data_IF_181383215178
#
_entry.id   IF_181383215178
#
_cell.length_a   1.000
_cell.length_b   1.000
_cell.length_c   1.000
_cell.angle_alpha   90.00
_cell.angle_beta   90.00
_cell.angle_gamma   90.00
#
_symmetry.space_group_name_H-M   'P 1'
#
loop_
_entity.id
_entity.type
_entity.pdbx_description
1 polymer ?
#
# COMPACT_ATOMS: atom_id res chain seq x y z
N UNK A 1 45.89 -6.96 -37.02
CA UNK A 1 44.64 -6.29 -36.06
C UNK A 1 43.41 -7.34 -36.08
N UNK A 2 43.50 -8.27 -35.67
CA UNK A 2 42.28 -8.55 -33.96
C UNK A 2 40.90 -9.24 -34.95
N UNK A 3 41.93 -10.95 -34.84
CA UNK A 3 41.46 -11.95 -33.71
C UNK A 3 40.06 -11.59 -33.07
N UNK A 4 39.40 -12.79 -33.78
CA UNK A 4 37.91 -13.15 -33.49
C UNK A 4 37.93 -14.56 -32.30
N UNK A 5 38.60 -14.39 -31.53
CA UNK A 5 38.40 -15.48 -30.27
C UNK A 5 37.18 -16.42 -30.24
N UNK A 6 37.37 -17.83 -30.36
CA UNK A 6 36.28 -18.75 -30.17
C UNK A 6 36.57 -18.94 -28.43
N UNK A 7 35.34 -18.92 -28.15
CA UNK A 7 34.86 -18.81 -26.66
C UNK A 7 34.17 -20.06 -26.57
N UNK A 8 35.26 -21.08 -26.48
CA UNK A 8 34.32 -22.27 -25.96
C UNK A 8 33.67 -22.59 -24.85
N UNK A 9 32.51 -21.75 -24.25
CA UNK A 9 32.05 -22.39 -22.90
C UNK A 9 31.52 -23.51 -22.79
N UNK A 10 31.81 -24.70 -21.88
CA UNK A 10 31.28 -25.62 -21.72
C UNK A 10 29.91 -25.70 -20.29
N UNK A 11 29.33 -26.15 -21.12
CA UNK A 11 27.91 -26.53 -20.06
C UNK A 11 28.10 -28.17 -19.60
N UNK A 12 28.68 -28.01 -18.34
CA UNK A 12 27.70 -29.47 -17.34
C UNK A 12 27.46 -28.48 -15.97
N UNK A 13 26.51 -28.78 -14.88
CA UNK A 13 25.55 -29.78 -14.86
C UNK A 13 24.43 -29.07 -13.85
N UNK A 14 23.33 -29.72 -13.92
CA UNK A 14 22.01 -29.16 -13.08
C UNK A 14 22.48 -29.55 -11.49
N UNK A 15 22.88 -28.23 -10.88
CA UNK A 15 22.84 -28.05 -9.59
C UNK A 15 21.49 -28.95 -8.70
N UNK A 16 21.71 -30.10 -8.03
CA UNK A 16 20.62 -30.12 -7.30
C UNK A 16 19.94 -29.44 -6.33
N UNK A 17 18.66 -29.15 -6.98
CA UNK A 17 17.89 -28.17 -6.26
C UNK A 17 18.02 -29.13 -4.50
N UNK A 18 18.75 -28.74 -3.37
CA UNK A 18 19.15 -28.65 -2.44
C UNK A 18 17.28 -27.95 -1.50
N UNK A 19 16.65 -29.36 -1.69
CA UNK A 19 15.36 -29.17 -0.97
C UNK A 19 15.86 -29.18 0.54
N UNK A 20 16.33 -28.25 0.91
CA UNK A 20 16.23 -28.06 1.87
C UNK A 20 14.86 -28.59 3.08
N UNK A 21 14.29 -29.13 3.54
CA UNK A 21 13.22 -29.60 4.06
C UNK A 21 13.28 -29.00 5.29
N UNK A 22 12.88 -28.13 5.12
CA UNK A 22 12.36 -27.67 6.83
C UNK A 22 11.59 -28.34 7.21
N UNK A 23 12.07 -29.44 8.25
CA UNK A 23 11.66 -29.37 9.65
C UNK A 23 10.68 -28.69 10.22
N UNK A 24 9.16 -28.33 9.68
CA UNK A 24 8.56 -27.56 10.41
C UNK A 24 8.13 -27.93 11.92
N UNK A 25 9.34 -27.42 13.20
CA UNK A 25 8.80 -27.92 14.04
C UNK A 25 7.08 -27.85 14.24
N UNK A 26 6.41 -28.93 14.57
CA UNK A 26 5.40 -28.95 15.03
C UNK A 26 5.06 -28.62 16.30
N UNK A 27 4.50 -26.94 16.42
CA UNK A 27 4.19 -26.41 17.37
C UNK A 27 2.81 -26.93 18.22
N UNK A 28 3.77 -27.35 19.56
CA UNK A 28 2.41 -28.10 20.50
C UNK A 28 0.81 -26.63 20.02
N UNK A 29 -0.05 -27.04 19.59
CA UNK A 29 -1.24 -26.11 19.59
C UNK A 29 -1.61 -25.90 20.65
N UNK A 30 -2.68 -24.63 20.56
CA UNK A 30 -2.73 -24.36 22.20
C UNK A 30 -2.98 -25.29 22.49
N UNK A 31 -3.96 -25.60 24.40
CA UNK A 31 -4.69 -26.49 24.59
C UNK A 31 -6.02 -25.90 24.23
N UNK A 32 -7.38 -26.34 24.07
CA UNK A 32 -8.59 -25.84 23.78
C UNK A 32 -8.90 -24.98 24.75
N UNK A 33 -9.48 -23.80 24.46
CA UNK A 33 -9.64 -22.66 25.68
C UNK A 33 -10.61 -23.54 26.43
N UNK A 34 -10.42 -23.88 27.75
CA UNK A 34 -11.68 -24.23 28.24
C UNK A 34 -12.26 -23.31 28.87
N UNK A 35 -14.01 -23.74 28.08
CA UNK A 35 -15.41 -22.82 28.36
C UNK A 35 -15.00 -22.41 30.26
N UNK A 36 -14.71 -21.20 30.35
CA UNK A 36 -14.85 -20.70 31.14
C UNK A 36 -16.18 -20.12 32.15
N UNK A 37 -17.16 -21.05 32.24
CA UNK A 37 -18.54 -20.78 33.17
C UNK A 37 -18.58 -19.89 34.09
N UNK A 38 -17.19 -19.07 34.22
CA UNK A 38 -16.78 -18.44 35.58
C UNK A 38 -16.77 -17.10 34.57
N UNK A 39 -17.11 -16.78 33.41
CA UNK A 39 -16.74 -15.44 32.38
C UNK A 39 -17.71 -15.19 33.41
N UNK A 40 -18.40 -14.20 33.95
CA UNK A 40 -19.41 -12.97 34.51
C UNK A 40 -20.44 -12.56 33.02
N UNK A 41 -21.32 -12.86 32.99
CA UNK A 41 -21.96 -12.30 31.49
C UNK A 41 -21.63 -11.12 31.27
N UNK A 42 -21.41 -11.20 29.77
CA UNK A 42 -20.73 -9.75 29.48
C UNK A 42 -22.46 -9.15 29.39
N UNK A 43 -22.42 -8.08 30.23
CA UNK A 43 -23.36 -7.25 29.88
C UNK A 43 -23.15 -6.56 28.91
N UNK A 44 -24.38 -6.49 27.71
CA UNK A 44 -24.26 -5.61 26.97
C UNK A 44 -24.53 -4.67 27.09
N UNK A 45 -23.90 -3.26 25.99
CA UNK A 45 -24.47 -1.87 26.82
C UNK A 45 -25.77 -1.82 25.92
N UNK A 46 -26.59 -0.81 26.58
CA UNK A 46 -27.33 -0.59 26.12
C UNK A 46 -27.62 0.15 24.86
N UNK A 47 -28.33 0.35 24.19
CA UNK A 47 -28.51 1.00 22.77
C UNK A 47 -28.22 3.08 23.28
N UNK A 48 -28.79 3.55 24.33
CA UNK A 48 -28.47 4.54 25.11
C UNK A 48 -27.31 4.88 25.21
N UNK A 49 -26.32 4.07 25.55
CA UNK A 49 -24.90 3.93 26.13
C UNK A 49 -24.00 4.23 24.93
N UNK A 50 -24.66 3.39 24.17
CA UNK A 50 -23.85 3.11 22.81
C UNK A 50 -23.47 4.28 22.03
N UNK A 51 -24.74 5.41 21.83
CA UNK A 51 -24.94 6.30 20.96
C UNK A 51 -24.34 7.68 21.98
N UNK A 52 -25.01 7.56 23.13
CA UNK A 52 -24.08 8.72 24.28
C UNK A 52 -22.39 8.77 24.00
N UNK A 53 -21.74 7.50 23.86
CA UNK A 53 -20.20 7.02 23.50
C UNK A 53 -19.53 7.47 22.44
N UNK A 54 -20.51 7.76 20.95
CA UNK A 54 -20.05 7.68 19.85
C UNK A 54 -19.66 8.90 19.49
N UNK A 55 -17.91 9.29 19.01
CA UNK A 55 -17.12 10.52 18.94
C UNK A 55 -18.61 11.37 17.98
N UNK A 56 -18.32 12.81 18.53
CA UNK A 56 -19.42 13.50 17.39
C UNK A 56 -18.51 14.01 16.50
N UNK A 57 -19.20 13.74 15.12
CA UNK A 57 -18.74 13.41 13.56
C UNK A 57 -17.95 15.67 13.29
N UNK A 58 -16.78 14.82 13.95
CA UNK A 58 -16.08 16.01 13.44
C UNK A 58 -15.94 16.38 12.22
N UNK A 59 -16.66 17.35 11.44
CA UNK A 59 -16.79 17.75 9.88
C UNK A 59 -14.58 17.49 9.97
N UNK A 60 -13.80 16.81 9.59
CA UNK A 60 -12.61 16.95 8.69
C UNK A 60 -13.08 17.47 7.74
N UNK A 61 -12.78 18.54 7.76
CA UNK A 61 -11.94 19.64 6.66
C UNK A 61 -11.29 18.93 5.96
N UNK A 62 -11.76 18.34 4.78
CA UNK A 62 -11.12 17.58 3.87
C UNK A 62 -10.01 18.56 2.96
N UNK A 63 -8.96 18.38 3.64
CA UNK A 63 -7.84 18.99 3.40
C UNK A 63 -7.23 17.71 2.18
N UNK A 64 -8.18 17.25 0.81
CA UNK A 64 -7.55 16.80 0.22
C UNK A 64 -6.38 17.28 -0.36
N UNK A 65 -4.89 16.32 0.17
CA UNK A 65 -3.40 17.23 0.11
C UNK A 65 -2.92 17.38 -0.87
N UNK A 66 -4.04 17.28 -2.18
CA UNK A 66 -4.02 17.47 -3.77
C UNK A 66 -3.94 19.02 -3.81
N UNK A 67 -4.09 20.07 -2.90
CA UNK A 67 -4.54 21.80 -2.78
C UNK A 67 -2.84 22.44 -3.27
N UNK A 68 -1.93 21.94 -2.56
CA UNK A 68 -0.72 21.75 -3.00
C UNK A 68 0.05 21.92 -4.32
N UNK A 69 -0.59 21.26 -5.40
CA UNK A 69 -0.18 20.86 -6.69
C UNK A 69 0.05 22.04 -7.19
N UNK A 70 1.04 22.51 -8.19
CA UNK A 70 0.92 23.32 -9.05
C UNK A 70 1.69 23.02 -10.20
N UNK A 71 1.01 23.68 -11.41
CA UNK A 71 1.66 23.89 -12.75
C UNK A 71 3.21 23.94 -13.13
N UNK A 72 3.67 22.37 -13.49
CA UNK A 72 5.14 22.72 -13.65
C UNK A 72 5.66 23.66 -14.99
N UNK A 73 4.37 24.05 -15.72
CA UNK A 73 4.93 25.16 -16.96
C UNK A 73 4.71 26.22 -16.35
N UNK A 74 3.62 26.93 -15.20
CA UNK A 74 3.80 28.42 -15.25
C UNK A 74 3.84 28.90 -13.76
N UNK A 75 4.25 27.35 -12.77
CA UNK A 75 4.44 27.53 -11.52
C UNK A 75 3.48 28.13 -10.43
N UNK A 76 2.14 27.96 -11.28
CA UNK A 76 0.93 28.26 -10.65
C UNK A 76 0.03 27.34 -9.86
N UNK A 77 -0.38 27.18 -8.65
CA UNK A 77 -1.60 26.25 -8.23
C UNK A 77 -3.20 27.11 -8.38
N UNK A 78 -3.13 27.91 -9.22
CA UNK A 78 -4.62 28.28 -9.27
C UNK A 78 -5.82 27.53 -10.39
N UNK A 79 -6.85 27.19 -9.87
CA UNK A 79 -7.46 26.49 -10.63
C UNK A 79 -6.94 24.88 -10.40
N UNK A 80 -6.95 24.50 -9.76
CA UNK A 80 -6.44 23.07 -8.99
C UNK A 80 -7.97 21.92 -9.84
N UNK A 81 -9.08 22.71 -10.07
CA UNK A 81 -9.94 22.07 -11.47
C UNK A 81 -9.48 21.58 -12.67
N UNK A 82 -8.85 22.46 -13.02
CA UNK A 82 -8.59 22.42 -14.43
C UNK A 82 -6.81 22.19 -14.73
N UNK A 83 -6.31 21.32 -13.91
CA UNK A 83 -5.08 20.83 -13.35
C UNK A 83 -4.80 19.27 -13.67
N UNK A 84 -4.14 18.43 -14.84
CA UNK A 84 -4.05 17.50 -15.05
C UNK A 84 -2.95 17.17 -14.31
N UNK A 85 -2.73 15.59 -13.30
CA UNK A 85 -1.88 15.04 -12.90
C UNK A 85 -1.48 14.15 -14.11
N UNK A 86 0.51 13.93 -13.91
CA UNK A 86 0.90 13.16 -14.73
C UNK A 86 1.38 11.56 -14.16
N UNK A 87 0.44 10.55 -14.28
CA UNK A 87 0.45 9.42 -13.59
C UNK A 87 2.32 8.79 -13.58
N UNK A 88 3.15 9.00 -14.41
CA UNK A 88 4.46 8.92 -14.51
C UNK A 88 5.84 9.74 -13.56
N UNK A 89 5.22 10.90 -13.23
CA UNK A 89 5.78 12.19 -12.89
C UNK A 89 5.46 12.58 -11.39
N UNK A 90 4.24 12.27 -11.43
CA UNK A 90 3.52 12.92 -10.26
C UNK A 90 3.02 14.72 -10.40
N UNK A 91 3.23 15.06 -11.51
CA UNK A 91 3.01 16.81 -11.78
C UNK A 91 1.84 17.10 -12.15
N UNK A 92 1.99 18.18 -11.82
CA UNK A 92 0.44 19.13 -12.34
C UNK A 92 0.87 19.50 -13.47
N UNK A 93 -0.20 19.64 -14.64
CA UNK A 93 -0.31 20.57 -15.98
C UNK A 93 -1.46 21.12 -15.79
N UNK A 94 -2.03 22.57 -15.72
CA UNK A 94 -3.36 22.88 -16.66
C UNK A 94 -3.25 22.40 -18.20
N UNK A 95 -4.77 22.46 -18.52
CA UNK A 95 -5.18 22.37 -19.84
C UNK A 95 -5.01 23.08 -20.82
N UNK A 96 -4.69 23.80 -20.33
CA UNK A 96 -4.61 25.58 -21.27
C UNK A 96 -2.59 25.76 -21.21
N UNK A 97 -2.28 25.34 -20.33
CA UNK A 97 -0.84 25.09 -20.68
C UNK A 97 -0.30 24.37 -21.64
N UNK A 98 -1.26 23.04 -21.82
CA UNK A 98 -0.45 22.25 -22.56
C UNK A 98 -1.00 23.03 -23.87
N UNK A 99 -0.01 22.93 -24.91
CA UNK A 99 -0.22 22.77 -26.47
C UNK A 99 -0.86 21.61 -27.75
N UNK A 100 -1.69 21.69 -27.71
CA UNK A 100 -2.55 20.65 -28.73
C UNK A 100 -1.69 20.38 -30.19
N UNK A 101 -1.62 18.93 -30.16
CA UNK A 101 -0.55 18.81 -31.50
C UNK A 101 -1.34 19.21 -33.15
#
# INVERSE_FOLDING_TARGET
MATWKASSSSSPAASPSRRFIYYRRRTKASPPRRPSSESPPRKMRSIADVMAKSPPVVEQEQDDGYGDVTCEKCDLGERDDELLLCDKCDKGFHMKCLRPI
#
